data_IF_383105299374
#
_entry.id   IF_383105299374
#
_cell.length_a   1.000
_cell.length_b   1.000
_cell.length_c   1.000
_cell.angle_alpha   90.00
_cell.angle_beta   90.00
_cell.angle_gamma   90.00
#
_symmetry.space_group_name_H-M   'P 1'
#
loop_
_entity.id
_entity.type
_entity.pdbx_description
1 polymer ?
#
# COMPACT_ATOMS: atom_id res chain seq x y z
N UNK A 1 -8.31 11.06 7.97
CA UNK A 1 -6.60 11.09 7.18
C UNK A 1 -6.21 9.33 6.78
N UNK A 2 -5.98 9.07 5.98
CA UNK A 2 -5.72 7.89 5.56
C UNK A 2 -4.00 7.60 6.02
N UNK A 3 -4.14 6.49 6.94
CA UNK A 3 -2.62 5.88 7.09
C UNK A 3 -2.07 4.88 6.57
N UNK A 4 -1.16 5.33 6.04
CA UNK A 4 -0.53 4.45 4.82
C UNK A 4 1.03 3.55 5.97
N UNK A 5 0.87 2.48 6.57
CA UNK A 5 1.77 1.48 7.20
C UNK A 5 2.75 0.81 6.26
N UNK A 6 4.04 0.71 6.23
CA UNK A 6 5.33 0.46 5.50
C UNK A 6 6.12 -0.39 6.41
N UNK A 7 6.07 -1.21 7.58
CA UNK A 7 6.37 -1.62 8.93
C UNK A 7 6.42 -3.27 8.26
N UNK A 8 5.17 -3.73 7.58
CA UNK A 8 5.10 -5.46 7.44
C UNK A 8 6.38 -5.29 6.22
N UNK A 9 6.07 -4.33 5.24
CA UNK A 9 7.52 -4.54 3.84
C UNK A 9 8.38 -4.45 4.06
N UNK A 10 8.75 -3.08 5.07
CA UNK A 10 9.93 -3.08 5.96
C UNK A 10 10.94 -4.18 6.89
N UNK A 11 9.49 -4.84 7.05
CA UNK A 11 9.91 -6.42 8.41
C UNK A 11 10.27 -7.83 7.06
N UNK A 12 10.12 -7.72 5.91
CA UNK A 12 9.98 -8.48 4.94
C UNK A 12 11.12 -8.58 4.00
N UNK A 13 11.61 -7.18 3.57
CA UNK A 13 12.39 -6.73 2.60
C UNK A 13 13.94 -6.04 3.12
N UNK A 14 13.76 -5.79 4.56
CA UNK A 14 15.00 -5.08 4.89
C UNK A 14 15.63 -3.54 4.62
N UNK A 15 14.20 -2.71 3.85
CA UNK A 15 14.31 -1.82 2.84
C UNK A 15 12.95 -1.18 3.02
N UNK A 16 12.67 0.21 2.97
CA UNK A 16 11.43 1.11 2.74
C UNK A 16 10.88 0.53 1.25
N UNK A 17 10.01 0.77 1.16
CA UNK A 17 9.29 0.61 -0.45
C UNK A 17 9.20 1.62 -1.18
N UNK A 18 9.99 0.90 -2.50
CA UNK A 18 10.31 2.23 -3.82
C UNK A 18 10.49 1.29 -4.91
N UNK A 19 10.56 2.28 -5.99
CA UNK A 19 11.03 1.67 -7.33
C UNK A 19 9.75 1.62 -7.90
N UNK A 20 9.97 0.54 -9.38
CA UNK A 20 8.86 0.21 -10.31
C UNK A 20 8.48 -1.20 -10.16
N UNK A 21 6.95 -1.50 -10.01
CA UNK A 21 6.96 -2.87 -9.66
C UNK A 21 5.22 -3.38 -9.48
N UNK A 22 4.82 -4.60 -9.01
CA UNK A 22 3.26 -4.83 -8.56
C UNK A 22 3.15 -4.85 -6.96
N UNK A 23 1.93 -3.72 -6.55
CA UNK A 23 2.80 -3.45 -4.77
C UNK A 23 1.80 -4.19 -4.18
N UNK A 24 1.70 -4.58 -3.23
CA UNK A 24 0.85 -5.59 -2.61
C UNK A 24 -0.15 -4.95 -1.29
N UNK A 25 -1.04 -4.35 -1.24
CA UNK A 25 -1.47 -3.13 -0.75
C UNK A 25 -2.95 -3.88 0.63
N UNK A 26 -2.35 -3.76 1.73
CA UNK A 26 -3.69 -4.61 2.92
C UNK A 26 -4.96 -3.37 2.78
N UNK A 27 -6.11 -3.35 1.97
CA UNK A 27 -6.90 -2.28 2.06
C UNK A 27 -8.45 -3.05 3.11
N UNK A 28 -9.07 -2.68 4.29
CA UNK A 28 -9.91 -3.60 4.45
C UNK A 28 -10.42 -5.18 4.99
N UNK A 29 -8.78 -5.35 4.85
CA UNK A 29 -8.77 -6.89 4.90
C UNK A 29 -8.85 -7.95 3.60
N UNK A 30 -8.35 -6.65 2.68
CA UNK A 30 -8.50 -7.33 1.36
C UNK A 30 -7.52 -6.75 0.79
N UNK A 31 -6.78 -7.86 -0.20
CA UNK A 31 -5.30 -7.51 -0.68
C UNK A 31 -5.72 -6.84 -2.31
N UNK A 32 -5.62 -5.76 -2.45
CA UNK A 32 -5.21 -4.98 -3.30
C UNK A 32 -3.86 -4.95 -4.22
N UNK A 33 -3.57 -5.22 -5.80
CA UNK A 33 -2.41 -5.79 -6.42
C UNK A 33 -2.50 -4.34 -7.40
N UNK A 34 -1.37 -3.32 -6.98
CA UNK A 34 -1.54 -2.01 -7.66
C UNK A 34 -0.11 -2.10 -8.17
N UNK A 35 0.13 -2.02 -10.12
CA UNK A 35 1.53 -1.95 -10.28
C UNK A 35 1.90 -0.35 -11.18
N UNK A 36 3.06 -0.32 -10.61
CA UNK A 36 3.60 1.39 -10.93
C UNK A 36 4.35 1.48 -10.71
N UNK A 37 4.91 2.99 -10.52
CA UNK A 37 5.87 3.23 -9.45
C UNK A 37 5.37 2.95 -8.04
N UNK A 38 6.09 2.84 -6.57
CA UNK A 38 5.31 2.65 -5.31
C UNK A 38 4.51 3.80 -4.92
N UNK A 39 5.53 5.76 -5.23
CA UNK A 39 4.77 6.40 -5.46
C UNK A 39 3.19 6.68 -5.80
N UNK A 40 2.92 6.30 -7.23
CA UNK A 40 1.91 6.74 -7.63
C UNK A 40 0.30 5.18 -7.16
N UNK A 41 1.56 4.10 -6.86
CA UNK A 41 0.42 2.88 -6.52
C UNK A 41 0.05 3.20 -5.22
N UNK A 42 0.83 4.05 -4.13
CA UNK A 42 0.26 4.22 -2.92
C UNK A 42 -0.58 5.50 -3.33
N UNK A 43 -0.82 6.11 -4.29
CA UNK A 43 -1.71 7.58 -4.20
C UNK A 43 -3.05 6.70 -4.47
N UNK A 44 -3.09 5.84 -5.29
CA UNK A 44 -4.15 4.63 -5.81
C UNK A 44 -4.60 3.81 -4.76
N UNK A 45 -4.27 3.56 -3.66
CA UNK A 45 -4.38 2.06 -2.70
C UNK A 45 -5.03 3.77 -1.47
N UNK A 46 -4.38 4.44 -0.98
CA UNK A 46 -4.90 5.53 -0.67
C UNK A 46 -6.83 6.31 -1.04
N UNK A 47 -6.88 6.35 -2.57
CA UNK A 47 -8.09 6.93 -2.98
C UNK A 47 -9.11 5.47 -3.11
N UNK A 48 -8.28 4.11 -3.03
CA UNK A 48 -9.44 3.24 -2.41
C UNK A 48 -9.81 2.84 -1.45
N UNK A 49 -8.66 3.16 -0.59
CA UNK A 49 -9.16 3.22 1.09
C UNK A 49 -10.35 4.24 1.74
N UNK A 50 -10.03 5.37 0.37
CA UNK A 50 -11.02 6.89 0.69
C UNK A 50 -12.43 6.49 0.38
N UNK A 51 -12.84 5.70 -1.26
CA UNK A 51 -13.86 5.45 -1.52
C UNK A 51 -14.34 4.37 -0.85
N UNK A 52 -13.58 3.14 0.22
CA UNK A 52 -14.41 1.94 1.22
C UNK A 52 -14.60 3.21 2.31
N UNK A 53 -14.43 4.51 2.94
CA UNK A 53 -14.32 4.82 3.92
C UNK A 53 -13.38 4.47 5.06
N UNK A 54 -12.60 3.88 4.57
CA UNK A 54 -11.26 2.57 5.34
C UNK A 54 -9.96 3.92 5.53
N UNK A 55 -9.48 3.77 6.81
CA UNK A 55 -8.63 5.14 7.30
C UNK A 55 -7.27 3.77 7.31
N UNK A 56 -6.86 3.28 7.09
CA UNK A 56 -5.67 2.29 7.28
C UNK A 56 -5.54 1.69 5.79
N UNK A 57 -3.64 1.69 5.33
CA UNK A 57 -3.49 1.48 4.08
C UNK A 57 -2.55 0.64 5.07
N UNK A 58 -2.20 -1.25 4.67
CA UNK A 58 -0.86 -1.10 4.98
C UNK A 58 0.11 -1.87 3.66
N UNK A 59 1.63 -1.83 3.46
CA UNK A 59 2.16 -2.29 2.69
C UNK A 59 2.73 -3.77 2.43
N UNK A 60 2.69 -4.81 1.83
CA UNK A 60 2.75 -6.12 2.50
C UNK A 60 3.76 -6.80 1.84
N UNK A 61 4.28 -6.26 0.15
CA UNK A 61 5.05 -6.58 -0.57
C UNK A 61 5.58 -6.25 -2.10
#
# INVERSE_FOLDING_TARGET
MVTVSTIKYEIVHGKAPGGFGSWAFSIDKEVCFISGKYGDAKKEAVAIAKSKKVHSVGVLS
#
